data_IF_416674409049
#
_entry.id   IF_416674409049
#
_cell.length_a   1.000
_cell.length_b   1.000
_cell.length_c   1.000
_cell.angle_alpha   90.00
_cell.angle_beta   90.00
_cell.angle_gamma   90.00
#
_symmetry.space_group_name_H-M   'P 1'
#
loop_
_entity.id
_entity.type
_entity.pdbx_description
1 polymer ?
#
# COMPACT_ATOMS: atom_id res chain seq x y z
N UNK A 1 2.72 4.09 4.62
CA UNK A 1 3.17 4.16 3.35
C UNK A 1 3.84 5.83 3.18
N UNK A 2 5.15 5.87 3.39
CA UNK A 2 5.85 6.78 3.44
C UNK A 2 6.14 7.64 2.26
N UNK A 3 6.80 7.00 1.34
CA UNK A 3 7.22 6.95 -0.16
C UNK A 3 6.39 6.45 -1.19
N UNK A 4 5.05 5.94 -1.29
CA UNK A 4 4.46 5.52 -2.26
C UNK A 4 3.87 6.65 -3.08
N UNK A 5 3.85 8.02 -2.14
CA UNK A 5 3.05 8.63 -3.05
C UNK A 5 4.07 9.81 -4.35
N UNK A 6 5.46 9.78 -3.71
CA UNK A 6 6.39 10.87 -4.52
C UNK A 6 6.62 10.05 -5.55
N UNK A 7 6.65 8.06 -5.62
CA UNK A 7 7.05 7.10 -6.63
C UNK A 7 6.01 7.40 -7.73
N UNK A 8 4.70 7.48 -7.27
CA UNK A 8 3.44 7.89 -8.48
C UNK A 8 3.52 9.00 -8.61
N UNK A 9 3.90 10.22 -8.31
CA UNK A 9 3.60 11.33 -8.91
C UNK A 9 4.75 11.27 -10.20
N UNK A 10 5.45 10.15 -10.53
CA UNK A 10 6.25 10.36 -11.90
C UNK A 10 5.60 9.53 -13.29
N UNK A 11 5.17 10.85 -14.10
CA UNK A 11 4.39 10.36 -15.17
C UNK A 11 4.64 8.62 -16.02
N UNK A 12 5.84 7.77 -15.77
CA UNK A 12 6.54 6.68 -16.03
C UNK A 12 6.32 5.84 -15.09
N UNK A 13 5.67 6.02 -13.80
CA UNK A 13 5.92 4.86 -12.92
C UNK A 13 3.94 4.69 -12.95
N UNK A 14 3.82 3.25 -13.37
CA UNK A 14 2.34 3.20 -13.11
C UNK A 14 2.29 2.06 -11.78
N UNK A 15 3.09 1.99 -10.95
CA UNK A 15 2.38 0.94 -10.47
C UNK A 15 3.82 0.65 -8.41
N UNK A 16 3.55 0.72 -8.08
CA UNK A 16 4.65 0.19 -6.93
C UNK A 16 4.35 -0.74 -6.10
N UNK A 17 5.55 -1.30 -6.10
CA UNK A 17 4.93 -3.04 -4.73
C UNK A 17 5.62 -2.51 -3.34
N UNK A 18 5.07 -3.22 -2.58
CA UNK A 18 5.54 -3.49 -1.39
C UNK A 18 4.96 -4.16 -0.24
N UNK A 19 5.90 -4.75 0.76
CA UNK A 19 4.95 -5.91 1.51
C UNK A 19 4.66 -5.33 2.85
N UNK A 20 4.38 -4.09 2.60
CA UNK A 20 4.06 -3.67 4.40
C UNK A 20 2.80 -3.77 5.05
N UNK A 21 1.80 -3.80 3.58
CA UNK A 21 -0.17 -4.25 3.68
C UNK A 21 -0.03 -6.10 4.37
N UNK A 22 0.86 -6.92 3.93
CA UNK A 22 1.28 -8.31 3.73
C UNK A 22 2.31 -8.75 4.66
N UNK A 23 2.93 -8.19 5.47
CA UNK A 23 3.84 -8.88 6.58
C UNK A 23 3.43 -10.33 6.91
N UNK A 24 4.98 -11.05 6.79
CA UNK A 24 4.29 -12.44 7.45
C UNK A 24 3.76 -12.63 9.06
N UNK A 25 4.30 -11.65 9.37
CA UNK A 25 3.95 -11.73 10.57
C UNK A 25 2.09 -11.80 11.39
N UNK A 26 1.40 -11.04 10.13
CA UNK A 26 0.38 -11.22 9.98
C UNK A 26 -0.42 -12.03 9.36
N UNK A 27 0.39 -12.85 8.50
CA UNK A 27 -0.78 -13.89 7.49
C UNK A 27 -0.12 -14.68 8.99
N UNK A 28 0.41 -15.19 9.94
CA UNK A 28 1.07 -16.27 10.77
C UNK A 28 0.27 -16.04 11.83
N UNK A 29 -0.26 -15.03 12.64
CA UNK A 29 -1.05 -14.81 13.66
C UNK A 29 -2.73 -14.56 12.75
N UNK A 30 -3.13 -14.55 11.44
CA UNK A 30 -4.45 -14.70 10.90
C UNK A 30 -4.91 -13.37 11.11
N UNK A 31 -4.46 -12.55 11.18
CA UNK A 31 -4.82 -10.90 11.30
C UNK A 31 -5.12 -10.06 10.27
N UNK A 32 -6.16 -10.96 9.48
CA UNK A 32 -6.45 -10.28 7.70
C UNK A 32 -7.02 -9.41 7.99
N UNK A 33 -7.86 -8.68 9.03
CA UNK A 33 -8.55 -7.66 9.51
C UNK A 33 -7.41 -6.50 9.25
N UNK A 34 -6.39 -6.58 10.10
CA UNK A 34 -5.11 -5.63 9.96
C UNK A 34 -4.77 -5.55 8.30
N UNK A 35 -4.79 -6.45 7.67
CA UNK A 35 -4.46 -6.49 6.39
C UNK A 35 -5.01 -6.02 5.52
N UNK A 36 -6.67 -5.97 5.57
CA UNK A 36 -7.54 -5.18 4.94
C UNK A 36 -7.15 -3.99 5.41
N UNK A 37 -6.96 -3.56 6.41
CA UNK A 37 -6.74 -2.11 6.92
C UNK A 37 -5.68 -1.51 6.28
N UNK A 38 -4.46 -1.85 5.93
CA UNK A 38 -3.27 -1.83 5.26
C UNK A 38 -3.69 -1.40 4.01
N UNK A 39 -4.09 -2.18 3.47
CA UNK A 39 -4.97 -2.24 2.23
C UNK A 39 -5.83 -1.07 1.40
N UNK A 40 -6.30 -0.72 2.53
CA UNK A 40 -7.33 0.10 1.88
C UNK A 40 -6.76 1.48 2.42
N UNK A 41 -5.52 1.48 3.30
CA UNK A 41 -4.44 2.56 3.69
C UNK A 41 -3.72 3.02 1.93
N UNK A 42 -3.08 2.07 1.59
CA UNK A 42 -2.37 1.89 0.50
C UNK A 42 -3.47 1.97 -1.17
N UNK A 43 -4.34 1.60 -0.84
CA UNK A 43 -5.42 2.67 -1.80
C UNK A 43 -5.39 3.91 -1.98
N UNK A 44 -6.00 4.02 -0.58
CA UNK A 44 -6.05 5.81 -0.82
C UNK A 44 -5.13 6.63 -1.02
N UNK A 45 -4.03 6.08 -1.04
CA UNK A 45 -2.68 7.07 -1.61
C UNK A 45 -2.73 6.85 -2.81
N UNK A 46 -3.08 5.67 -3.35
CA UNK A 46 -2.68 5.93 -4.60
C UNK A 46 -4.10 6.42 -5.38
N UNK A 47 -5.64 6.45 -4.90
CA UNK A 47 -6.32 7.46 -5.45
C UNK A 47 -6.21 8.98 -4.95
N UNK A 48 -5.47 9.13 -4.06
CA UNK A 48 -4.68 10.92 -3.58
C UNK A 48 -3.59 11.16 -4.48
N UNK A 49 -2.83 10.17 -5.43
CA UNK A 49 -1.73 10.58 -5.88
C UNK A 49 -2.16 10.40 -7.26
N UNK A 50 -3.21 10.27 -7.92
CA UNK A 50 -3.67 10.38 -9.06
C UNK A 50 -4.83 11.28 -9.52
N UNK A 51 -4.68 12.61 -8.66
CA UNK A 51 -5.84 13.52 -8.89
C UNK A 51 -4.82 14.68 -9.22
#
# INVERSE_FOLDING_TARGET
ASNLSEYLAHPAIIACGGTWMVKPDLIHAANFDKILSLTKEARDIVEAAHI
#
